data_IF_303212522842
#
_entry.id   IF_303212522842
#
_cell.length_a   1.000
_cell.length_b   1.000
_cell.length_c   1.000
_cell.angle_alpha   90.00
_cell.angle_beta   90.00
_cell.angle_gamma   90.00
#
_symmetry.space_group_name_H-M   'P 1'
#
loop_
_entity.id
_entity.type
_entity.pdbx_description
1 polymer ?
#
# COMPACT_ATOMS: atom_id res chain seq x y z
N UNK A 1 17.96 -35.29 -48.52
CA UNK A 1 18.83 -35.31 -47.50
C UNK A 1 19.27 -33.84 -47.57
N UNK A 2 18.93 -32.99 -46.21
CA UNK A 2 19.06 -31.86 -45.78
C UNK A 2 18.03 -31.54 -45.06
N UNK A 3 17.47 -32.10 -44.11
CA UNK A 3 17.12 -31.72 -42.79
C UNK A 3 17.38 -30.30 -41.95
N UNK A 4 16.49 -29.61 -41.69
CA UNK A 4 17.00 -28.13 -41.10
C UNK A 4 17.01 -28.22 -39.09
N UNK A 5 16.86 -27.43 -38.98
CA UNK A 5 17.35 -27.46 -37.36
C UNK A 5 17.17 -26.02 -37.05
N UNK A 6 16.53 -25.21 -37.06
CA UNK A 6 15.84 -24.19 -36.48
C UNK A 6 16.88 -24.03 -34.72
N UNK A 7 17.65 -23.18 -34.68
CA UNK A 7 17.91 -22.90 -32.85
C UNK A 7 17.40 -21.78 -32.58
N UNK A 8 16.55 -21.79 -32.64
CA UNK A 8 16.00 -21.13 -31.20
C UNK A 8 16.28 -20.92 -30.13
N UNK A 9 17.37 -20.29 -29.47
CA UNK A 9 18.32 -19.85 -28.48
C UNK A 9 17.17 -18.87 -27.77
N UNK A 10 16.70 -19.67 -26.90
CA UNK A 10 15.94 -18.40 -26.01
C UNK A 10 16.84 -17.62 -24.90
N UNK A 11 17.10 -16.59 -25.12
CA UNK A 11 17.79 -15.78 -23.93
C UNK A 11 17.67 -15.92 -22.82
N UNK A 12 19.01 -15.96 -21.86
CA UNK A 12 18.01 -16.28 -20.00
C UNK A 12 17.68 -15.66 -19.99
N UNK A 13 17.20 -14.02 -20.43
CA UNK A 13 16.10 -12.93 -20.29
C UNK A 13 14.26 -13.13 -20.44
N UNK A 14 13.96 -14.38 -21.27
CA UNK A 14 12.86 -14.81 -21.37
C UNK A 14 12.58 -15.82 -20.54
N UNK A 15 13.23 -16.60 -20.01
CA UNK A 15 12.89 -17.86 -18.81
C UNK A 15 13.10 -16.80 -17.04
N UNK A 16 13.65 -15.76 -16.80
CA UNK A 16 13.52 -14.88 -15.88
C UNK A 16 11.83 -13.75 -16.16
N UNK A 17 11.49 -13.46 -16.89
CA UNK A 17 10.10 -13.20 -17.32
C UNK A 17 9.09 -13.62 -16.72
N UNK A 18 8.61 -14.87 -16.87
CA UNK A 18 6.99 -14.97 -16.51
C UNK A 18 7.69 -15.31 -15.22
N UNK A 19 8.98 -16.07 -14.41
CA UNK A 19 8.81 -15.70 -12.85
C UNK A 19 8.78 -14.71 -11.60
N UNK A 20 9.21 -13.83 -12.75
CA UNK A 20 9.14 -12.52 -12.12
C UNK A 20 7.43 -12.11 -11.39
N UNK A 21 6.87 -11.79 -13.14
CA UNK A 21 5.45 -11.87 -13.07
C UNK A 21 4.56 -12.20 -12.34
N UNK A 22 4.92 -14.11 -12.01
CA UNK A 22 4.76 -14.70 -11.31
C UNK A 22 4.74 -14.41 -9.56
N UNK A 23 6.12 -14.09 -9.46
CA UNK A 23 6.39 -13.29 -8.18
C UNK A 23 6.23 -12.19 -7.41
N UNK A 24 5.52 -11.22 -8.34
CA UNK A 24 5.06 -10.06 -8.19
C UNK A 24 3.24 -10.81 -7.99
N UNK A 25 2.66 -11.08 -8.19
CA UNK A 25 1.70 -11.70 -8.74
C UNK A 25 1.46 -11.96 -6.99
N UNK A 26 2.00 -13.24 -6.72
CA UNK A 26 2.21 -14.10 -5.34
C UNK A 26 2.30 -12.80 -4.45
N UNK A 27 3.25 -12.22 -4.64
CA UNK A 27 3.53 -11.03 -3.28
C UNK A 27 2.41 -10.37 -3.44
N UNK A 28 1.47 -9.83 -4.19
CA UNK A 28 0.84 -9.07 -3.84
C UNK A 28 -0.69 -9.88 -3.69
N UNK A 29 -0.86 -11.19 -4.11
CA UNK A 29 -1.64 -12.15 -3.40
C UNK A 29 -1.31 -12.11 -2.17
N UNK A 30 -0.49 -12.03 -1.21
CA UNK A 30 0.02 -12.55 0.28
C UNK A 30 -0.30 -10.87 0.83
N UNK A 31 -0.14 -10.27 0.18
CA UNK A 31 -0.42 -8.92 0.60
C UNK A 31 -2.10 -8.95 0.88
N UNK A 32 -2.83 -9.39 0.24
CA UNK A 32 -4.15 -9.33 0.03
C UNK A 32 -4.91 -10.26 1.14
N UNK A 33 -3.92 -11.19 1.45
CA UNK A 33 -4.23 -12.33 2.49
C UNK A 33 -3.93 -11.55 3.74
N UNK A 34 -2.71 -11.12 4.08
CA UNK A 34 -2.49 -10.01 5.23
C UNK A 34 -3.52 -9.45 5.41
N UNK A 35 -4.20 -8.55 4.47
CA UNK A 35 -4.70 -7.72 4.75
C UNK A 35 -6.55 -8.56 5.36
N UNK A 36 -6.94 -9.78 4.66
CA UNK A 36 -8.03 -10.20 4.56
C UNK A 36 -8.01 -10.70 6.46
N UNK A 37 -7.10 -11.52 6.80
CA UNK A 37 -6.53 -11.64 8.22
C UNK A 37 -6.53 -10.74 9.24
N UNK A 38 -5.98 -9.62 8.74
CA UNK A 38 -6.12 -8.47 9.63
C UNK A 38 -7.19 -8.18 10.13
N UNK A 39 -8.22 -7.98 8.91
CA UNK A 39 -9.37 -7.70 9.11
C UNK A 39 -10.09 -8.16 10.14
N UNK A 40 -9.88 -9.66 10.36
CA UNK A 40 -10.80 -10.61 11.16
C UNK A 40 -9.65 -10.70 12.59
N UNK A 41 -8.97 -9.66 12.77
CA UNK A 41 -8.42 -9.45 14.39
C UNK A 41 -9.20 -9.34 15.22
N UNK A 42 -9.26 -9.78 16.66
CA UNK A 42 -9.71 -9.16 17.84
C UNK A 42 -9.80 -8.00 17.94
N UNK A 43 -8.23 -7.48 18.05
CA UNK A 43 -7.75 -5.92 17.90
C UNK A 43 -8.72 -5.23 16.40
N UNK A 44 -9.82 -4.96 16.82
CA UNK A 44 -9.83 -3.97 15.62
C UNK A 44 -9.13 -2.90 15.25
N UNK A 45 -8.69 -1.93 16.00
CA UNK A 45 -7.97 -1.02 15.61
C UNK A 45 -6.38 -1.43 14.87
N UNK A 46 -6.01 -2.37 15.52
CA UNK A 46 -4.37 -3.39 15.36
C UNK A 46 -4.72 -3.80 13.88
N UNK A 47 -6.02 -4.78 13.62
CA UNK A 47 -6.39 -5.70 12.67
C UNK A 47 -6.41 -4.35 11.19
N UNK A 48 -7.56 -3.13 11.37
CA UNK A 48 -7.34 -2.13 10.87
C UNK A 48 -6.13 -1.39 10.28
N UNK A 49 -5.16 -1.16 11.07
CA UNK A 49 -3.89 -1.04 10.92
C UNK A 49 -3.29 -1.62 9.42
N UNK A 50 -2.91 -2.69 10.13
CA UNK A 50 -2.26 -3.99 9.10
C UNK A 50 -2.91 -4.28 7.66
N UNK A 51 -4.37 -4.15 8.28
CA UNK A 51 -4.99 -4.70 6.84
C UNK A 51 -4.98 -2.91 5.82
N UNK A 52 -4.81 -2.21 6.34
CA UNK A 52 -4.55 -1.01 5.41
C UNK A 52 -3.52 -0.56 4.70
N UNK A 53 -2.69 -1.07 5.81
CA UNK A 53 -1.07 -1.35 5.41
C UNK A 53 -0.60 -2.25 4.30
N UNK A 54 -1.27 -3.30 4.20
CA UNK A 54 -1.12 -4.39 3.48
C UNK A 54 -1.99 -3.89 2.07
N UNK A 55 -3.14 -2.96 1.87
CA UNK A 55 -3.67 -2.54 0.59
C UNK A 55 -3.20 -1.72 0.23
N UNK A 56 -1.89 -1.01 0.63
CA UNK A 56 -1.58 0.05 0.18
C UNK A 56 -0.40 -0.81 -0.38
N UNK A 57 0.49 -1.72 0.04
CA UNK A 57 0.86 -2.12 -0.67
C UNK A 57 0.98 -2.93 -1.97
N UNK A 58 -0.09 -4.00 -1.90
CA UNK A 58 -1.05 -4.54 -2.96
C UNK A 58 -0.89 -3.33 -3.96
N UNK A 59 -1.57 -2.62 -3.77
CA UNK A 59 -1.37 -1.06 -5.13
C UNK A 59 -0.28 0.01 -5.02
N UNK A 60 0.69 -0.60 -4.71
CA UNK A 60 1.93 -0.07 -4.84
C UNK A 60 2.48 -1.05 -5.95
N UNK A 61 2.20 -2.27 -6.02
CA UNK A 61 2.61 -3.34 -7.01
C UNK A 61 1.77 -3.44 -8.17
N UNK A 62 0.57 -2.87 -8.07
CA UNK A 62 -0.31 -2.72 -9.29
C UNK A 62 -0.05 -1.24 -9.62
N UNK A 63 0.48 -0.48 -8.95
CA UNK A 63 0.84 0.72 -9.73
C UNK A 63 2.42 0.47 -10.67
N UNK A 64 3.09 -0.44 -10.38
CA UNK A 64 4.49 -0.95 -11.13
C UNK A 64 4.33 -1.17 -12.44
N UNK A 65 2.96 -1.79 -12.29
CA UNK A 65 2.67 -2.71 -13.29
C UNK A 65 1.74 -1.97 -14.34
N UNK A 66 1.23 -0.61 -13.88
CA UNK A 66 0.41 0.09 -15.08
C UNK A 66 0.98 0.16 -16.57
N UNK A 67 -0.53 0.23 -16.99
CA UNK A 67 -0.58 -0.01 -18.41
C UNK A 67 0.11 -1.78 -19.24
N UNK A 68 0.73 -2.41 -18.43
CA UNK A 68 1.24 -3.60 -18.62
C UNK A 68 0.60 -5.07 -17.64
N UNK A 69 -0.53 -4.35 -17.30
CA UNK A 69 -1.33 -5.58 -16.13
C UNK A 69 -2.80 -5.86 -17.41
N UNK A 70 -2.89 -5.17 -18.06
CA UNK A 70 -4.16 -5.35 -18.76
C UNK A 70 -5.38 -4.15 -18.28
N UNK A 71 -6.16 -3.90 -18.88
CA UNK A 71 -7.37 -3.22 -18.34
C UNK A 71 -8.02 -3.44 -17.06
N UNK A 72 -8.02 -4.66 -16.96
CA UNK A 72 -8.59 -4.89 -15.36
C UNK A 72 -7.99 -4.24 -14.25
N UNK A 73 -6.02 -3.88 -14.26
CA UNK A 73 -5.43 -3.69 -13.23
C UNK A 73 -5.79 -1.98 -12.28
N UNK A 74 -6.42 -1.82 -13.37
CA UNK A 74 -6.67 -0.17 -13.08
C UNK A 74 -8.63 -0.20 -12.65
N UNK A 75 -9.22 -0.96 -12.69
CA UNK A 75 -10.26 -1.27 -11.79
C UNK A 75 -9.89 -2.41 -10.10
N UNK A 76 -9.03 -2.82 -10.26
CA UNK A 76 -8.28 -3.75 -9.08
C UNK A 76 -7.83 -2.39 -8.06
N UNK A 77 -7.43 -1.49 -8.61
CA UNK A 77 -6.70 -0.57 -7.73
C UNK A 77 -7.24 0.49 -7.36
N UNK A 78 -8.72 0.99 -8.04
CA UNK A 78 -9.83 1.47 -7.32
C UNK A 78 -10.75 0.73 -6.45
N UNK A 79 -11.01 -0.23 -6.72
CA UNK A 79 -11.54 -0.98 -5.63
C UNK A 79 -10.84 -0.98 -4.42
N UNK A 80 -9.35 -1.51 -4.30
CA UNK A 80 -8.64 -1.64 -3.08
C UNK A 80 -8.44 0.07 -2.72
N UNK A 81 -8.56 0.93 -3.53
CA UNK A 81 -8.55 2.24 -2.90
C UNK A 81 -9.76 2.26 -2.13
N UNK A 82 -10.79 2.19 -2.82
CA UNK A 82 -12.50 2.48 -2.13
C UNK A 82 -12.19 1.94 -0.79
N UNK A 83 -11.80 0.39 -0.78
CA UNK A 83 -11.80 -0.06 0.57
C UNK A 83 -10.73 0.59 1.48
N UNK A 84 -9.54 0.67 1.02
CA UNK A 84 -8.71 1.40 1.92
C UNK A 84 -9.51 2.27 2.70
N UNK A 85 -9.72 3.20 1.47
CA UNK A 85 -10.22 4.67 1.91
C UNK A 85 -11.75 4.70 2.75
N UNK A 86 -12.58 3.39 2.49
CA UNK A 86 -13.75 3.16 3.74
C UNK A 86 -13.11 2.58 5.04
N UNK A 87 -11.73 2.77 5.25
CA UNK A 87 -11.20 2.20 6.70
C UNK A 87 -10.72 3.22 6.78
N UNK A 88 -10.57 4.65 6.64
CA UNK A 88 -9.71 5.30 7.23
C UNK A 88 -10.28 6.29 8.63
N UNK A 89 -11.90 6.27 8.44
CA UNK A 89 -12.26 6.90 9.55
C UNK A 89 -11.94 6.01 10.73
N UNK A 90 -11.99 4.89 10.84
CA UNK A 90 -11.79 3.71 12.11
C UNK A 90 -9.83 4.03 12.13
N UNK A 91 -9.43 4.05 11.97
CA UNK A 91 -7.79 4.30 11.83
C UNK A 91 -7.04 5.82 11.74
N UNK A 92 -7.95 6.81 11.32
CA UNK A 92 -7.64 8.36 12.31
C UNK A 92 -8.18 8.62 13.80
N UNK A 93 -9.31 8.00 13.73
CA UNK A 93 -10.15 7.87 15.25
C UNK A 93 -9.21 7.41 16.37
N UNK A 94 -8.27 6.03 15.71
CA UNK A 94 -7.73 5.58 16.72
C UNK A 94 -6.31 6.55 16.88
N UNK A 95 -5.67 7.01 15.49
CA UNK A 95 -4.29 7.32 15.45
C UNK A 95 -4.49 8.87 16.54
N UNK A 96 -5.68 9.36 16.30
CA UNK A 96 -6.07 10.36 17.36
C UNK A 96 -5.41 10.34 18.55
N UNK A 97 -5.98 9.34 19.38
CA UNK A 97 -5.71 9.01 21.02
C UNK A 97 -4.36 8.58 20.77
N UNK A 98 -4.01 7.68 19.89
CA UNK A 98 -2.09 7.38 19.89
C UNK A 98 -1.93 8.36 19.79
N UNK A 99 -2.16 9.62 19.09
CA UNK A 99 -0.87 11.33 19.20
C UNK A 99 -1.34 11.68 20.51
N UNK A 100 -2.44 11.85 21.05
CA UNK A 100 -2.50 12.23 22.62
C UNK A 100 -2.02 12.03 23.62
N UNK A 101 -1.84 10.27 23.20
CA UNK A 101 -0.65 9.39 24.51
C UNK A 101 0.52 9.91 24.08
N UNK A 102 0.97 10.03 23.22
CA UNK A 102 2.21 10.36 23.14
C UNK A 102 2.77 11.56 23.60
N UNK A 103 1.64 12.56 23.51
CA UNK A 103 2.00 13.56 23.76
C UNK A 103 2.12 13.97 25.25
N UNK A 104 1.10 12.87 26.33
CA UNK A 104 0.56 13.23 27.76
C UNK A 104 1.92 12.57 28.32
N UNK A 105 2.93 11.85 27.52
CA UNK A 105 4.17 11.05 28.10
C UNK A 105 4.65 12.44 28.30
N UNK A 106 5.12 13.35 26.70
CA UNK A 106 6.42 14.06 26.89
C UNK A 106 6.30 14.95 27.92
N UNK A 107 4.43 15.54 28.03
CA UNK A 107 4.18 16.82 28.68
C UNK A 107 4.61 17.06 29.94
N UNK A 108 4.65 18.05 30.59
CA UNK A 108 5.60 18.18 31.51
C UNK A 108 4.63 19.30 32.77
N UNK A 109 3.86 20.16 31.90
CA UNK A 109 3.39 21.14 33.01
C UNK A 109 1.79 21.02 33.13
N UNK A 110 1.08 20.96 34.26
CA UNK A 110 -0.03 20.20 34.67
C UNK A 110 -1.17 21.09 34.02
N UNK A 111 -0.94 21.99 33.46
CA UNK A 111 -2.41 23.03 32.43
C UNK A 111 -2.64 22.47 31.22
N UNK A 112 -1.24 21.90 30.55
CA UNK A 112 -1.01 21.56 29.84
C UNK A 112 -2.04 19.75 29.61
N UNK A 113 -1.70 19.45 30.73
CA UNK A 113 -1.57 17.66 30.57
C UNK A 113 -3.48 17.69 31.03
N UNK A 114 -3.81 18.55 31.86
CA UNK A 114 -5.36 18.62 32.00
C UNK A 114 -6.34 18.96 30.41
N UNK A 115 -5.93 19.99 29.68
CA UNK A 115 -6.12 20.22 28.61
C UNK A 115 -6.30 18.96 27.64
N UNK A 116 -5.06 18.11 27.81
CA UNK A 116 -4.59 16.54 27.08
C UNK A 116 -5.62 15.43 27.49
N UNK A 117 -5.79 15.95 28.77
CA UNK A 117 -6.28 14.91 29.06
C UNK A 117 -7.98 14.19 28.91
N UNK A 118 -8.14 15.56 28.78
CA UNK A 118 -9.97 16.43 28.17
C UNK A 118 -9.86 16.03 26.81
N UNK A 119 -8.91 16.44 25.94
CA UNK A 119 -8.66 15.83 24.59
C UNK A 119 -8.51 14.42 24.15
N UNK A 120 -7.77 13.47 25.23
CA UNK A 120 -7.83 12.09 25.32
C UNK A 120 -9.56 11.52 25.01
N UNK A 121 -10.27 11.77 26.35
CA UNK A 121 -11.04 11.25 26.65
C UNK A 121 -12.53 11.36 25.32
N UNK A 122 -12.59 12.96 24.98
CA UNK A 122 -12.89 13.05 23.76
C UNK A 122 -12.70 12.16 22.35
N UNK A 123 -11.70 11.90 22.02
CA UNK A 123 -10.59 11.13 20.98
C UNK A 123 -11.05 9.62 21.54
N UNK A 124 -11.30 9.28 22.60
CA UNK A 124 -11.45 7.41 23.09
C UNK A 124 -13.00 7.74 22.76
N UNK A 125 -13.86 8.75 22.78
CA UNK A 125 -15.09 8.66 22.66
C UNK A 125 -15.25 8.43 21.23
N UNK A 126 -14.92 9.62 20.13
CA UNK A 126 -15.07 9.06 19.34
C UNK A 126 -14.89 8.62 18.18
N UNK A 127 -13.65 7.45 18.81
CA UNK A 127 -13.15 6.11 18.35
C UNK A 127 -14.12 5.00 19.16
N UNK A 128 -14.63 5.55 19.76
CA UNK A 128 -15.50 3.89 20.51
C UNK A 128 -16.61 4.14 19.29
N UNK A 129 -17.51 5.45 19.27
CA UNK A 129 -18.83 5.73 18.26
C UNK A 129 -17.99 5.22 16.86
N UNK A 130 -17.12 5.30 16.02
CA UNK A 130 -16.26 5.04 14.87
C UNK A 130 -16.75 3.20 14.97
N UNK A 131 -15.98 2.97 15.90
CA UNK A 131 -16.01 1.66 16.14
C UNK A 131 -17.24 0.88 15.96
N UNK A 132 -18.13 1.49 16.61
CA UNK A 132 -19.85 0.68 16.78
C UNK A 132 -20.41 1.09 16.01
N UNK A 133 -19.96 2.12 14.92
CA UNK A 133 -21.00 2.61 13.13
C UNK A 133 -20.46 1.56 12.59
N UNK A 134 -18.98 1.33 12.75
CA UNK A 134 -18.73 0.40 11.12
C UNK A 134 -18.49 -1.08 12.01
N UNK A 135 -18.51 -1.29 13.18
CA UNK A 135 -19.06 -2.73 13.87
C UNK A 135 -20.95 -3.47 13.43
N UNK A 136 -21.85 -2.16 13.07
CA UNK A 136 -23.38 -1.98 13.01
C UNK A 136 -23.46 -2.14 11.76
N UNK A 137 -22.53 -1.67 10.48
CA UNK A 137 -22.84 -1.70 9.12
C UNK A 137 -21.67 -3.00 8.73
N UNK A 138 -21.21 -3.57 9.33
CA UNK A 138 -20.41 -4.49 8.54
C UNK A 138 -19.86 -5.06 9.74
N UNK A 139 -20.41 -6.32 10.82
CA UNK A 139 -20.28 -6.81 11.38
C UNK A 139 -18.85 -8.04 11.28
N UNK A 140 -17.79 -7.79 12.08
CA UNK A 140 -16.74 -8.71 11.96
C UNK A 140 -15.72 -8.09 10.71
N UNK A 141 -16.08 -6.91 10.04
CA UNK A 141 -16.01 -6.59 8.46
C UNK A 141 -16.25 -7.93 7.53
N UNK A 142 -16.96 -8.66 7.53
CA UNK A 142 -16.78 -9.77 6.98
C UNK A 142 -17.20 -9.38 5.24
N UNK A 143 -18.28 -8.06 5.04
CA UNK A 143 -18.53 -7.77 3.72
C UNK A 143 -16.76 -7.54 2.90
N UNK A 144 -16.10 -6.40 3.54
CA UNK A 144 -14.94 -6.22 3.41
C UNK A 144 -13.65 -7.12 3.22
N UNK A 145 -13.97 -8.00 3.45
CA UNK A 145 -12.99 -9.30 3.33
C UNK A 145 -13.74 -10.30 2.32
N UNK A 146 -14.88 -10.24 2.18
CA UNK A 146 -15.04 -10.92 1.08
C UNK A 146 -14.67 -10.33 -0.59
N UNK A 147 -15.03 -9.00 -0.19
CA UNK A 147 -14.14 -8.19 -1.39
C UNK A 147 -13.08 -8.28 -1.49
N UNK A 148 -11.62 -8.43 -0.43
CA UNK A 148 -10.53 -9.13 -0.32
C UNK A 148 -10.30 -10.32 -1.18
N UNK A 149 -11.61 -11.04 -1.10
CA UNK A 149 -11.64 -12.39 -1.55
C UNK A 149 -11.28 -12.27 -3.35
N UNK A 150 -12.36 -11.39 -3.79
CA UNK A 150 -13.01 -10.89 -5.01
C UNK A 150 -11.40 -10.76 -5.71
N UNK A 151 -11.02 -9.38 -5.17
CA UNK A 151 -10.00 -8.81 -5.33
C UNK A 151 -9.14 -9.88 -5.36
N UNK A 152 -8.70 -10.70 -4.64
CA UNK A 152 -7.57 -11.43 -4.99
C UNK A 152 -7.37 -12.51 -6.14
N UNK A 153 -8.66 -12.71 -6.33
CA UNK A 153 -8.94 -13.73 -7.49
C UNK A 153 -8.88 -12.68 -8.93
N UNK A 154 -9.22 -11.45 -8.77
CA UNK A 154 -8.70 -10.53 -9.84
C UNK A 154 -7.68 -10.33 -10.26
N UNK A 155 -6.70 -10.22 -8.71
CA UNK A 155 -5.28 -9.87 -9.14
C UNK A 155 -4.83 -11.39 -9.99
N UNK A 156 -5.05 -12.45 -9.21
CA UNK A 156 -5.02 -13.41 -9.76
C UNK A 156 -5.11 -13.86 -11.37
N UNK A 157 -5.67 -13.01 -11.99
CA UNK A 157 -6.46 -13.04 -13.22
C UNK A 157 -5.73 -11.99 -14.45
N UNK A 158 -4.98 -10.95 -13.56
CA UNK A 158 -4.22 -9.95 -14.89
C UNK A 158 -3.35 -10.35 -15.23
N UNK A 159 -2.50 -10.12 -16.51
CA UNK A 159 -1.62 -10.25 -17.47
C UNK A 159 -0.21 -9.78 -16.65
N UNK A 160 0.23 -11.09 -15.88
CA UNK A 160 1.59 -11.15 -15.33
C UNK A 160 2.96 -11.30 -16.00
N UNK A 161 2.24 -11.82 -17.77
CA UNK A 161 3.51 -12.22 -18.35
C UNK A 161 4.38 -10.89 -18.83
N UNK A 162 3.95 -9.81 -18.83
CA UNK A 162 4.61 -8.75 -19.65
C UNK A 162 5.36 -7.78 -18.47
N UNK A 163 5.42 -8.19 -17.48
CA UNK A 163 6.46 -7.01 -16.06
C UNK A 163 7.96 -7.73 -16.10
N UNK A 164 8.91 -6.49 -17.38
CA UNK A 164 10.22 -6.84 -16.85
C UNK A 164 10.81 -6.18 -16.12
N UNK A 165 12.49 -6.95 -15.95
CA UNK A 165 12.97 -6.21 -14.98
C UNK A 165 13.61 -4.79 -15.27
N UNK A 166 13.78 -4.56 -16.51
CA UNK A 166 13.52 -2.79 -16.88
C UNK A 166 13.18 -2.18 -16.40
N UNK A 167 11.48 -2.51 -17.06
CA UNK A 167 10.75 -2.33 -16.81
C UNK A 167 10.19 -1.60 -15.61
N UNK A 168 10.39 -2.74 -14.69
CA UNK A 168 10.01 -2.19 -13.19
C UNK A 168 10.46 -1.54 -12.25
N UNK A 169 12.18 -1.38 -12.85
CA UNK A 169 13.39 -0.37 -12.36
C UNK A 169 12.95 0.92 -12.72
N UNK A 170 12.49 1.06 -14.33
CA UNK A 170 11.64 2.37 -14.53
C UNK A 170 10.29 2.71 -13.87
N UNK A 171 9.79 1.94 -13.79
CA UNK A 171 8.52 2.39 -12.91
C UNK A 171 8.87 3.15 -11.54
N UNK A 172 10.14 2.44 -10.65
CA UNK A 172 10.28 2.99 -9.52
C UNK A 172 11.10 4.03 -9.52
N UNK A 173 11.65 4.25 -10.80
CA UNK A 173 12.88 5.52 -10.28
C UNK A 173 11.83 6.77 -11.40
N UNK A 174 10.86 6.80 -11.64
CA UNK A 174 9.64 7.22 -12.07
C UNK A 174 8.90 7.94 -10.69
N UNK A 175 8.26 6.76 -10.19
CA UNK A 175 7.66 6.70 -8.38
C UNK A 175 8.48 7.86 -7.79
N UNK A 176 10.62 7.74 -7.53
CA UNK A 176 11.26 8.44 -6.92
C UNK A 176 11.27 9.62 -7.39
N UNK A 177 11.49 10.12 -8.40
CA UNK A 177 11.43 11.25 -9.10
C UNK A 177 10.46 11.78 -8.69
N UNK A 178 8.77 11.29 -9.15
CA UNK A 178 7.38 11.90 -8.68
C UNK A 178 7.60 12.15 -7.30
N UNK A 179 8.63 11.20 -6.42
CA UNK A 179 8.19 11.80 -4.70
C UNK A 179 9.16 12.88 -4.61
N UNK A 180 10.21 12.77 -5.33
CA UNK A 180 11.65 14.61 -5.28
C UNK A 180 10.76 15.16 -5.85
N UNK A 181 10.24 15.63 -6.61
CA UNK A 181 9.12 16.97 -7.04
C UNK A 181 8.48 17.14 -6.52
N UNK A 182 7.78 15.96 -5.98
CA UNK A 182 6.61 16.88 -5.04
C UNK A 182 7.55 17.58 -3.31
N UNK A 183 8.61 16.88 -2.91
CA UNK A 183 9.14 17.17 -2.10
C UNK A 183 9.64 18.71 -2.44
N UNK A 184 10.26 18.95 -3.22
CA UNK A 184 10.77 20.14 -3.74
C UNK A 184 9.25 21.21 -3.65
N UNK A 185 8.36 20.90 -4.57
CA UNK A 185 6.80 22.07 -4.12
C UNK A 185 6.67 21.79 -2.97
N UNK A 186 6.38 21.25 -1.97
CA UNK A 186 6.35 21.16 -0.48
C UNK A 186 7.19 21.95 0.20
N UNK A 187 8.46 21.97 -0.10
CA UNK A 187 9.06 23.20 0.59
C UNK A 187 9.37 24.43 -0.20
N UNK A 188 9.09 24.36 -1.16
CA UNK A 188 8.59 25.64 -1.14
C UNK A 188 7.25 26.39 -1.31
N UNK A 189 6.65 25.68 -1.67
CA UNK A 189 5.21 26.43 -1.38
C UNK A 189 4.73 26.28 0.44
N UNK A 190 5.19 25.13 0.89
CA UNK A 190 4.98 25.03 2.94
C UNK A 190 3.38 24.06 2.76
N UNK A 191 2.58 24.33 1.96
CA UNK A 191 0.86 24.08 1.84
C UNK A 191 0.92 22.55 2.36
N UNK A 192 0.31 22.23 3.60
CA UNK A 192 -0.53 21.13 4.12
C UNK A 192 -0.76 20.17 3.34
N UNK A 193 -1.23 20.40 2.23
CA UNK A 193 -1.61 19.69 0.84
C UNK A 193 -0.37 19.14 -0.01
N UNK A 194 0.27 19.98 0.30
CA UNK A 194 2.13 19.92 -0.73
C UNK A 194 2.53 18.63 -0.20
N UNK A 195 2.44 18.71 1.34
CA UNK A 195 3.15 17.61 2.13
C UNK A 195 2.31 16.41 2.12
N UNK A 196 1.23 16.66 2.67
CA UNK A 196 0.64 15.73 2.14
C UNK A 196 0.82 15.15 0.86
N UNK A 197 0.84 15.15 -0.42
CA UNK A 197 1.20 14.93 -1.74
C UNK A 197 2.41 14.05 -1.68
N UNK A 198 3.16 15.15 -1.10
CA UNK A 198 4.48 14.31 -1.26
C UNK A 198 4.49 13.13 -0.38
N UNK A 199 4.44 13.33 0.76
CA UNK A 199 4.23 12.12 1.67
C UNK A 199 3.75 10.86 1.36
N UNK A 200 2.30 11.27 0.70
CA UNK A 200 1.76 9.87 -0.20
C UNK A 200 2.74 8.94 -0.99
N UNK A 201 3.57 10.28 -2.51
CA UNK A 201 4.59 9.35 -3.06
C UNK A 201 5.43 8.88 -2.71
N UNK A 202 6.13 9.35 -1.68
CA UNK A 202 7.94 8.92 -0.92
C UNK A 202 7.11 7.59 -0.30
N UNK A 203 6.02 7.42 0.41
CA UNK A 203 5.53 5.81 0.57
C UNK A 203 5.02 4.96 -0.31
N UNK A 204 4.74 5.18 -1.69
CA UNK A 204 4.15 4.31 -2.05
C UNK A 204 5.55 4.16 -3.01
N UNK A 205 6.70 5.01 -2.85
CA UNK A 205 8.43 4.63 -3.98
C UNK A 205 8.65 3.44 -2.78
N UNK A 206 8.28 4.29 -1.57
CA UNK A 206 9.11 2.64 -0.18
C UNK A 206 8.41 1.28 -0.41
N UNK A 207 6.97 1.39 -1.00
CA UNK A 207 6.54 -0.21 -0.84
C UNK A 207 6.92 -0.64 -2.35
N UNK A 208 7.00 -0.15 -3.36
CA UNK A 208 7.60 -0.24 -4.49
C UNK A 208 8.89 -1.43 -4.35
N UNK A 209 10.11 -0.33 -3.68
CA UNK A 209 11.09 -1.06 -3.09
C UNK A 209 11.01 -2.01 -2.30
N UNK A 210 10.03 -1.96 -1.53
CA UNK A 210 9.95 -3.45 -0.58
C UNK A 210 9.56 -4.60 -1.38
N UNK A 211 8.64 -3.98 -2.47
CA UNK A 211 8.06 -5.40 -3.59
C UNK A 211 9.19 -6.02 -4.11
N UNK A 212 9.65 -5.10 -4.53
CA UNK A 212 11.09 -5.30 -5.35
C UNK A 212 12.05 -6.44 -5.07
N UNK A 213 12.55 -5.75 -4.16
CA UNK A 213 13.60 -6.89 -2.65
C UNK A 213 12.89 -8.38 -2.18
N UNK A 214 11.19 -8.13 -1.77
CA UNK A 214 10.88 -9.57 -1.87
C UNK A 214 10.84 -10.12 -3.49
N UNK A 215 11.00 -9.86 -4.32
CA UNK A 215 10.68 -10.74 -5.66
C UNK A 215 12.79 -10.86 -6.17
N UNK A 216 13.23 -10.67 -5.32
CA UNK A 216 14.70 -10.59 -5.86
C UNK A 216 15.55 -10.03 -6.63
N UNK A 217 14.65 -8.86 -6.80
CA UNK A 217 15.27 -7.66 -7.76
C UNK A 217 16.12 -6.40 -6.84
N UNK A 218 17.18 -6.25 -7.03
CA UNK A 218 17.66 -4.87 -6.10
C UNK A 218 17.12 -3.18 -6.41
N UNK A 219 16.46 -3.12 -5.95
CA UNK A 219 16.30 -1.38 -6.25
C UNK A 219 17.32 -0.78 -6.20
N UNK A 220 16.96 0.07 -7.42
CA UNK A 220 17.69 1.23 -7.51
C UNK A 220 17.65 1.81 -6.40
N UNK A 221 19.62 2.22 -5.96
CA UNK A 221 19.88 3.22 -5.30
C UNK A 221 19.59 4.62 -5.04
N UNK A 222 18.81 5.25 -4.43
CA UNK A 222 18.52 6.89 -4.28
C UNK A 222 20.03 7.65 -4.77
N UNK A 223 21.26 6.67 -4.79
CA UNK A 223 22.53 7.50 -4.66
C UNK A 223 22.98 7.86 -6.21
N UNK A 224 22.38 7.08 -6.98
CA UNK A 224 22.54 7.18 -8.47
C UNK A 224 21.37 8.39 -9.32
N UNK A 225 20.82 9.19 -8.47
CA UNK A 225 20.00 10.24 -9.14
C UNK A 225 20.01 11.49 -8.78
N UNK A 226 20.77 11.59 -7.60
CA UNK A 226 20.92 13.40 -6.83
C UNK A 226 22.26 13.27 -6.63
#
# INVERSE_FOLDING_TARGET
MGSGTGNDKATPTSVLQPALGTALRDYTRGELDLAHAALGDPDLHEGVHQARKAIRRARAVLAMGDGLLGPGAGLVDRELRALNDGLSNLRDAHALVEVIDRLLKRERRDDAREVLQRAREAAVATRTQVANAATRSDPGLVSRRGMLDVLRAAVTALDWSRPTPAGLRMAIADSDLRSHEARLRACDGGDDDEWHRWRRRARRASHQRRAMEAVGLAAPQDSDRF
#
